data_IF_743745501067
#
_entry.id   IF_743745501067
#
_cell.length_a   1.000
_cell.length_b   1.000
_cell.length_c   1.000
_cell.angle_alpha   90.00
_cell.angle_beta   90.00
_cell.angle_gamma   90.00
#
_symmetry.space_group_name_H-M   'P 1'
#
loop_
_entity.id
_entity.type
_entity.pdbx_description
1 polymer ?
#
# COMPACT_ATOMS: atom_id res chain seq x y z
N UNK A 1 -51.82 -4.64 16.44
CA UNK A 1 -51.69 -3.13 15.86
C UNK A 1 -51.30 -3.41 14.87
N UNK A 2 -51.56 -3.42 13.72
CA UNK A 2 -51.62 -3.26 11.79
C UNK A 2 -49.42 -3.86 12.01
N UNK A 3 -49.30 -5.11 10.81
CA UNK A 3 -48.47 -5.52 10.24
C UNK A 3 -48.45 -3.81 9.34
N UNK A 4 -47.30 -3.54 9.02
CA UNK A 4 -46.61 -2.28 8.04
C UNK A 4 -45.87 -3.25 7.14
N UNK A 5 -46.88 -3.77 6.38
CA UNK A 5 -46.95 -4.23 4.71
C UNK A 5 -46.23 -3.35 3.70
N UNK A 6 -44.76 -3.13 4.11
CA UNK A 6 -44.04 -2.80 3.09
C UNK A 6 -44.25 -2.98 1.57
N UNK A 7 -45.09 -2.39 0.57
CA UNK A 7 -45.60 -3.11 -0.50
C UNK A 7 -44.65 -2.70 -1.53
N UNK A 8 -43.19 -2.96 -0.76
CA UNK A 8 -41.83 -3.29 -1.86
C UNK A 8 -40.69 -4.55 -1.01
N UNK A 9 -41.32 -5.98 -2.18
CA UNK A 9 -40.45 -6.86 -1.18
C UNK A 9 -38.81 -6.70 -1.71
N UNK A 10 -38.69 -5.70 -2.29
CA UNK A 10 -36.69 -5.48 -2.43
C UNK A 10 -36.70 -4.84 -1.62
N UNK A 11 -37.36 -3.83 -0.32
CA UNK A 11 -36.57 -3.27 0.96
C UNK A 11 -36.80 -3.87 1.92
N UNK A 12 -37.95 -4.87 2.37
CA UNK A 12 -37.55 -5.72 3.56
C UNK A 12 -36.05 -6.58 2.69
N UNK A 13 -36.02 -7.18 2.06
CA UNK A 13 -35.10 -8.12 1.60
C UNK A 13 -33.40 -6.95 1.75
N UNK A 14 -33.41 -5.93 1.98
CA UNK A 14 -32.28 -5.06 1.68
C UNK A 14 -32.08 -4.61 3.06
N UNK A 15 -33.19 -4.87 4.08
CA UNK A 15 -32.72 -4.58 5.36
C UNK A 15 -32.95 -5.83 6.12
N UNK A 16 -33.31 -7.36 5.91
CA UNK A 16 -32.73 -8.13 6.37
C UNK A 16 -31.23 -8.78 5.69
N UNK A 17 -30.47 -8.05 4.83
CA UNK A 17 -29.57 -8.48 4.15
C UNK A 17 -28.53 -7.37 4.65
N UNK A 18 -28.41 -6.48 4.93
CA UNK A 18 -27.91 -5.21 6.19
C UNK A 18 -27.91 -5.80 7.51
N UNK A 19 -28.71 -6.57 8.20
CA UNK A 19 -28.36 -7.31 9.37
C UNK A 19 -28.37 -8.27 9.85
N UNK A 20 -28.02 -9.21 8.57
CA UNK A 20 -27.14 -10.52 8.91
C UNK A 20 -25.38 -9.91 8.46
N UNK A 21 -25.40 -8.95 7.76
CA UNK A 21 -24.04 -8.54 7.59
C UNK A 21 -23.66 -7.62 8.56
N UNK A 22 -24.34 -7.15 9.89
CA UNK A 22 -23.70 -6.85 11.05
C UNK A 22 -23.66 -7.82 11.83
N UNK A 23 -23.57 -8.85 12.09
CA UNK A 23 -23.31 -10.47 13.02
C UNK A 23 -22.54 -10.91 13.14
N UNK A 24 -21.29 -10.97 12.32
CA UNK A 24 -20.32 -12.17 11.76
C UNK A 24 -18.34 -11.16 12.09
N UNK A 25 -18.57 -11.43 12.99
CA UNK A 25 -16.82 -11.57 13.55
C UNK A 25 -16.47 -12.89 12.98
N UNK A 26 -14.83 -13.28 12.00
CA UNK A 26 -14.07 -12.41 12.20
C UNK A 26 -13.68 -11.87 10.64
N UNK A 27 -13.70 -11.04 9.97
CA UNK A 27 -12.81 -10.01 9.55
C UNK A 27 -11.46 -10.24 8.25
N UNK A 28 -12.69 -11.10 6.89
CA UNK A 28 -12.05 -11.03 5.84
C UNK A 28 -12.88 -9.11 4.98
N UNK A 29 -11.91 -8.93 5.43
CA UNK A 29 -12.71 -7.43 4.57
C UNK A 29 -12.61 -7.36 3.07
N UNK A 30 -13.37 -7.50 2.41
CA UNK A 30 -13.32 -7.09 1.16
C UNK A 30 -13.46 -5.80 1.29
N UNK A 31 -12.75 -5.03 1.67
CA UNK A 31 -12.15 -3.26 1.40
C UNK A 31 -11.84 -3.61 -0.08
N UNK A 32 -11.85 -2.19 -0.35
CA UNK A 32 -10.96 -1.98 -1.43
C UNK A 32 -9.32 -2.10 -1.23
N UNK A 33 -8.74 -2.95 -1.75
CA UNK A 33 -7.68 -3.36 -1.49
C UNK A 33 -6.63 -1.70 -1.53
N UNK A 34 -7.01 -1.30 -2.45
CA UNK A 34 -6.10 -0.06 -2.73
C UNK A 34 -6.00 0.90 -1.58
N UNK A 35 -7.34 0.77 -0.87
CA UNK A 35 -7.11 1.90 0.62
C UNK A 35 -6.57 1.39 2.05
N UNK A 36 -6.46 0.35 1.94
CA UNK A 36 -5.85 -0.16 2.47
C UNK A 36 -4.41 0.10 3.30
N UNK A 37 -3.82 0.60 4.31
CA UNK A 37 -2.43 1.86 4.67
C UNK A 37 -1.83 0.73 5.85
N UNK A 38 -0.11 0.24 5.31
CA UNK A 38 0.76 -0.05 6.05
C UNK A 38 0.95 1.05 7.02
N UNK A 39 1.31 0.08 8.28
CA UNK A 39 1.58 1.74 9.32
C UNK A 39 3.32 1.19 9.89
N UNK A 40 3.94 2.14 9.28
CA UNK A 40 5.24 2.14 10.03
C UNK A 40 6.07 3.21 10.91
N UNK A 41 7.49 2.50 11.49
CA UNK A 41 7.92 3.73 12.42
C UNK A 41 9.17 4.11 11.71
N UNK A 42 8.98 5.49 11.26
CA UNK A 42 10.54 6.78 10.38
C UNK A 42 10.83 6.85 12.04
N UNK A 43 12.06 7.02 12.65
CA UNK A 43 12.83 7.68 13.51
C UNK A 43 11.95 8.04 14.75
N UNK A 44 10.46 7.87 15.12
CA UNK A 44 9.26 7.40 15.96
C UNK A 44 8.34 8.14 15.77
N UNK A 45 8.34 8.58 14.55
CA UNK A 45 7.16 9.00 13.71
C UNK A 45 6.14 7.70 13.10
N UNK A 46 5.03 7.95 13.35
CA UNK A 46 4.47 7.08 12.42
C UNK A 46 3.90 7.19 11.25
N UNK A 47 4.55 6.52 10.18
CA UNK A 47 3.94 6.95 9.08
C UNK A 47 2.91 5.77 8.43
N UNK A 48 2.25 6.10 7.47
CA UNK A 48 1.03 5.44 6.83
C UNK A 48 1.37 5.31 5.67
N UNK A 49 1.69 4.32 4.81
CA UNK A 49 1.99 3.77 3.46
C UNK A 49 1.07 2.84 2.80
N UNK A 50 0.92 3.25 1.65
CA UNK A 50 -0.06 1.89 0.69
C UNK A 50 0.52 0.26 1.15
N UNK A 51 -0.32 -0.40 1.15
CA UNK A 51 -0.32 -1.72 1.13
C UNK A 51 0.42 -2.68 0.23
N UNK A 52 -0.12 -1.43 -1.19
CA UNK A 52 0.05 -2.34 -2.82
C UNK A 52 0.61 -1.12 -3.41
N UNK A 53 1.38 -1.51 -4.54
CA UNK A 53 1.90 -0.32 -5.15
C UNK A 53 0.82 0.35 -5.87
N UNK A 54 0.88 1.14 -6.98
CA UNK A 54 0.22 2.16 -8.01
C UNK A 54 -0.63 1.27 -9.23
N UNK A 55 0.45 -0.22 -9.36
CA UNK A 55 0.42 -1.78 -10.31
C UNK A 55 -0.43 -2.70 -9.65
N UNK A 56 -0.59 -2.58 -8.55
CA UNK A 56 -1.46 -3.56 -7.53
C UNK A 56 -0.60 -4.44 -6.94
N UNK A 57 0.90 -4.36 -7.06
CA UNK A 57 1.48 -5.41 -6.28
C UNK A 57 1.57 -5.26 -4.83
N UNK A 58 1.65 -6.26 -4.16
CA UNK A 58 1.58 -5.99 -2.13
C UNK A 58 2.63 -5.54 -1.85
N UNK A 59 2.88 -4.92 -0.92
CA UNK A 59 4.61 -4.38 -0.44
C UNK A 59 4.53 -5.29 0.55
N UNK A 60 5.81 -5.55 0.51
CA UNK A 60 6.36 -7.07 1.38
C UNK A 60 7.09 -5.89 3.02
N UNK A 61 7.46 -4.87 2.14
CA UNK A 61 8.46 -3.89 3.10
C UNK A 61 8.35 -2.82 2.78
N UNK A 62 8.75 -2.06 3.90
CA UNK A 62 8.86 -0.28 3.78
C UNK A 62 10.24 -0.08 3.48
N UNK A 63 10.86 1.22 3.15
CA UNK A 63 12.38 1.73 3.22
C UNK A 63 12.12 2.83 2.84
N UNK A 64 13.01 3.66 3.78
CA UNK A 64 13.51 5.15 3.27
C UNK A 64 14.59 5.62 2.51
N UNK A 65 14.92 6.33 1.85
CA UNK A 65 15.90 6.89 0.32
C UNK A 65 16.96 7.09 1.75
N UNK A 66 17.86 6.79 1.37
CA UNK A 66 19.38 7.42 2.61
C UNK A 66 20.39 8.32 2.01
N UNK A 67 20.27 7.95 0.93
CA UNK A 67 20.69 8.96 -0.29
C UNK A 67 20.18 8.55 -1.67
N UNK A 68 20.11 9.76 -2.52
CA UNK A 68 19.29 9.86 -3.83
C UNK A 68 19.98 9.35 -4.80
N UNK A 69 19.03 8.73 -6.03
CA UNK A 69 19.45 8.05 -6.92
C UNK A 69 19.12 8.45 -8.04
N UNK A 70 19.55 9.13 -8.75
CA UNK A 70 18.92 10.79 -10.23
C UNK A 70 19.93 10.68 -10.91
N UNK A 71 18.86 10.64 -12.14
CA UNK A 71 19.30 10.96 -13.41
C UNK A 71 19.69 9.74 -13.96
N UNK A 72 19.64 8.52 -12.97
CA UNK A 72 19.87 7.11 -14.08
C UNK A 72 19.40 6.89 -15.17
N UNK A 73 19.69 6.57 -16.22
CA UNK A 73 18.52 6.40 -17.41
C UNK A 73 18.51 4.46 -17.41
N UNK A 74 19.07 3.60 -16.79
CA UNK A 74 19.35 2.61 -16.85
C UNK A 74 17.89 2.13 -16.38
N UNK A 75 17.72 1.52 -17.73
CA UNK A 75 16.42 0.04 -17.94
C UNK A 75 16.26 -0.51 -16.46
N UNK A 76 15.23 0.09 -15.83
CA UNK A 76 14.71 -0.85 -15.23
C UNK A 76 15.39 -0.69 -13.36
N UNK A 77 15.57 0.42 -13.40
CA UNK A 77 16.46 0.90 -12.00
C UNK A 77 15.26 2.32 -11.50
N UNK A 78 15.24 2.07 -10.39
CA UNK A 78 14.51 3.05 -9.67
C UNK A 78 15.16 4.62 -9.83
N UNK A 79 14.49 5.69 -10.06
CA UNK A 79 15.13 6.62 -9.37
C UNK A 79 14.48 7.43 -8.19
N UNK A 80 15.11 7.83 -7.23
CA UNK A 80 14.55 8.57 -5.86
C UNK A 80 15.49 9.52 -5.61
N UNK A 81 14.68 10.23 -4.47
CA UNK A 81 15.42 11.62 -3.72
C UNK A 81 15.87 10.89 -2.34
N UNK A 82 16.91 11.41 -1.55
CA UNK A 82 17.05 11.00 -0.18
C UNK A 82 15.48 11.98 0.89
N UNK A 83 15.06 10.32 1.06
CA UNK A 83 14.08 10.75 2.08
C UNK A 83 12.37 10.43 1.35
N UNK A 84 12.87 9.69 0.20
CA UNK A 84 11.89 9.50 -0.39
C UNK A 84 11.23 8.00 0.45
N UNK A 85 9.81 7.70 0.42
CA UNK A 85 9.41 6.65 1.29
C UNK A 85 9.70 5.26 -0.42
N UNK A 86 10.00 4.18 -0.29
CA UNK A 86 9.83 3.00 -1.01
C UNK A 86 9.08 2.13 -0.60
N UNK A 87 8.51 1.47 -1.30
CA UNK A 87 7.22 0.29 -1.46
C UNK A 87 8.39 -0.74 -2.20
N UNK A 88 8.41 -2.21 -0.96
CA UNK A 88 9.28 -3.08 -1.59
C UNK A 88 8.14 -4.45 -1.83
N UNK A 89 8.20 -4.09 -3.14
CA UNK A 89 7.89 -5.71 -3.37
C UNK A 89 8.37 -7.35 -3.44
N UNK A 90 9.54 -6.82 -3.61
CA UNK A 90 10.49 -8.22 -4.04
C UNK A 90 11.63 -7.88 -3.60
N UNK A 91 12.21 -9.26 -3.16
CA UNK A 91 13.71 -9.31 -2.44
C UNK A 91 14.53 -10.12 -3.70
N UNK A 92 15.20 -9.26 -4.68
CA UNK A 92 16.10 -10.07 -5.61
C UNK A 92 17.02 -10.52 -5.33
N UNK A 93 18.14 -10.19 -4.21
CA UNK A 93 18.90 -10.64 -3.92
C UNK A 93 19.48 -9.43 -2.30
N UNK A 94 20.71 -10.06 -1.69
CA UNK A 94 21.36 -9.41 -0.73
C UNK A 94 21.25 -7.65 -0.94
N UNK A 95 21.91 -7.46 -2.29
CA UNK A 95 22.52 -6.29 -2.81
C UNK A 95 20.90 -5.72 -3.75
N UNK A 96 19.91 -6.25 -4.11
CA UNK A 96 19.08 -6.00 -4.78
C UNK A 96 17.60 -5.86 -4.26
N UNK A 97 16.90 -4.97 -4.08
CA UNK A 97 15.27 -4.81 -4.05
C UNK A 97 14.83 -4.37 -5.12
N UNK A 98 13.23 -4.62 -5.56
CA UNK A 98 12.47 -4.37 -6.78
C UNK A 98 11.17 -3.65 -5.67
N UNK A 99 11.11 -2.92 -6.35
CA UNK A 99 9.31 -1.95 -5.68
C UNK A 99 9.44 -0.48 -6.24
N UNK A 100 8.53 0.19 -5.67
CA UNK A 100 8.17 1.54 -6.26
C UNK A 100 8.20 2.71 -5.67
N UNK A 101 8.59 3.85 -5.90
CA UNK A 101 8.84 5.32 -5.40
C UNK A 101 7.27 5.78 -4.88
N UNK A 102 7.09 5.64 -3.64
CA UNK A 102 5.73 6.41 -3.62
C UNK A 102 5.59 8.05 -3.57
N UNK A 103 4.58 8.30 -4.05
CA UNK A 103 4.35 10.04 -3.90
C UNK A 103 5.34 10.94 -4.12
N UNK A 104 5.96 10.68 -5.12
CA UNK A 104 7.48 11.55 -5.80
C UNK A 104 6.97 11.72 -7.17
N UNK A 105 6.45 13.06 -7.56
CA UNK A 105 5.80 13.49 -8.78
C UNK A 105 7.38 14.18 -9.57
N UNK A 106 8.48 14.32 -8.59
CA UNK A 106 9.98 15.05 -9.32
C UNK A 106 10.71 13.74 -10.25
N UNK A 107 10.08 12.62 -10.06
CA UNK A 107 10.68 11.75 -11.07
C UNK A 107 10.12 11.14 -12.21
N UNK A 108 10.83 10.96 -13.54
CA UNK A 108 9.58 10.52 -14.50
C UNK A 108 9.37 9.11 -14.19
N UNK A 109 7.99 8.80 -14.68
CA UNK A 109 7.14 7.80 -14.58
C UNK A 109 7.81 6.51 -14.29
N UNK A 110 8.63 6.12 -15.81
CA UNK A 110 9.59 5.11 -15.70
C UNK A 110 10.42 4.97 -14.95
N UNK A 111 11.02 5.43 -14.34
CA UNK A 111 11.67 5.21 -13.07
C UNK A 111 11.16 5.03 -11.41
N UNK A 112 10.03 5.39 -11.79
CA UNK A 112 9.70 5.22 -10.11
C UNK A 112 9.29 3.77 -9.68
N UNK A 113 9.47 2.74 -10.68
CA UNK A 113 9.16 1.38 -10.31
C UNK A 113 10.99 0.83 -11.02
N UNK A 114 11.38 -0.15 -10.10
CA UNK A 114 12.74 -0.74 -10.99
C UNK A 114 13.44 -1.62 -9.05
N UNK A 115 14.42 -2.07 -9.87
CA UNK A 115 16.02 -1.98 -9.10
C UNK A 115 16.19 -0.97 -8.07
N UNK A 116 16.46 -1.73 -6.82
CA UNK A 116 16.30 -0.26 -5.71
C UNK A 116 17.96 -1.18 -5.05
N UNK A 117 18.87 -0.61 -5.05
CA UNK A 117 19.99 -0.90 -4.15
C UNK A 117 20.20 -0.74 -2.54
N UNK A 118 20.14 -1.79 -2.20
CA UNK A 118 19.98 -1.74 -0.68
C UNK A 118 21.26 -0.93 -0.09
N UNK A 119 21.61 -0.87 -0.29
CA UNK A 119 22.86 0.28 0.73
C UNK A 119 21.92 1.69 0.49
N UNK A 120 21.32 2.08 -0.65
CA UNK A 120 21.12 3.36 -0.80
C UNK A 120 19.43 3.63 0.52
N UNK A 121 19.37 2.71 1.04
CA UNK A 121 18.25 2.79 1.57
C UNK A 121 18.32 2.12 3.09
N UNK A 122 17.01 2.41 4.18
CA UNK A 122 17.08 2.01 5.26
C UNK A 122 15.46 1.36 5.13
N UNK A 123 15.52 0.21 5.68
CA UNK A 123 14.22 -1.03 5.79
C UNK A 123 13.45 -0.03 7.19
N UNK A 124 12.40 -0.18 7.05
CA UNK A 124 11.39 1.02 8.29
C UNK A 124 10.60 -0.42 8.70
N UNK A 125 10.64 -0.90 10.24
CA UNK A 125 10.12 -1.07 11.02
C UNK A 125 8.39 -1.28 10.83
N UNK A 126 7.54 -2.25 11.07
CA UNK A 126 6.22 -2.19 10.78
C UNK A 126 5.91 -1.98 12.34
N UNK A 127 5.37 -0.83 13.14
CA UNK A 127 4.88 -0.96 14.15
C UNK A 127 3.72 -2.08 15.19
N UNK A 128 4.26 -2.37 16.05
CA UNK A 128 3.97 -3.81 16.13
C UNK A 128 2.60 -3.35 17.44
#
# INVERSE_FOLDING_TARGET
>A
MIMQDSSNPIEDALYEMERIQSSSKPGTKTGNIMDERGVVRDRGITVTLPIVTSEGFPVIEYAKAMYPLIGNEAPGLANFHKGDYLLITEIVNKDWYKGEVYDNDRIDRNHRIGLIPYNFIQLLHQGL
#
